data_IF_550410813909
#
_entry.id   IF_550410813909
#
_cell.length_a   1.000
_cell.length_b   1.000
_cell.length_c   1.000
_cell.angle_alpha   90.00
_cell.angle_beta   90.00
_cell.angle_gamma   90.00
#
_symmetry.space_group_name_H-M   'P 1'
#
loop_
_entity.id
_entity.type
_entity.pdbx_description
1 polymer ?
#
# COMPACT_ATOMS: atom_id res chain seq x y z
N UNK A 1 21.39 73.05 12.22
CA UNK A 1 21.31 73.44 11.35
C UNK A 1 21.61 71.58 11.11
N UNK A 2 20.48 70.61 10.49
CA UNK A 2 20.89 69.01 10.97
C UNK A 2 19.97 68.97 9.31
N UNK A 3 21.10 68.18 8.52
CA UNK A 3 20.45 67.74 7.03
C UNK A 3 19.69 66.38 7.74
N UNK A 4 18.73 65.98 7.58
CA UNK A 4 18.02 64.55 7.71
C UNK A 4 17.85 63.55 6.14
N UNK A 5 18.91 63.45 5.51
CA UNK A 5 18.85 62.48 4.39
C UNK A 5 18.16 61.47 4.83
N UNK A 6 16.10 61.43 3.93
CA UNK A 6 15.48 60.37 3.89
C UNK A 6 16.21 59.65 2.77
N UNK A 7 16.36 58.59 3.01
CA UNK A 7 16.71 57.33 2.24
C UNK A 7 14.96 56.40 1.87
N UNK A 8 14.88 56.85 0.58
CA UNK A 8 13.34 56.30 -0.46
C UNK A 8 13.93 54.99 -0.76
N UNK A 9 13.20 54.02 0.26
CA UNK A 9 13.63 52.43 -0.46
C UNK A 9 12.73 52.35 -1.50
N UNK A 10 13.12 51.29 -2.96
CA UNK A 10 12.39 50.99 -3.82
C UNK A 10 11.42 50.44 -3.07
N UNK A 11 10.05 50.68 -3.75
CA UNK A 11 8.78 50.24 -3.47
C UNK A 11 8.85 48.75 -3.69
N UNK A 12 9.07 47.79 -3.23
CA UNK A 12 8.54 46.55 -3.51
C UNK A 12 7.32 45.98 -3.74
N UNK A 13 7.00 45.58 -5.12
CA UNK A 13 5.58 45.35 -5.85
C UNK A 13 5.74 43.99 -4.84
N UNK A 14 4.79 43.99 -3.71
CA UNK A 14 4.08 43.21 -3.02
C UNK A 14 3.23 42.19 -4.10
N UNK A 15 3.52 41.19 -4.56
CA UNK A 15 2.83 40.26 -5.37
C UNK A 15 2.17 39.67 -3.99
N UNK A 16 1.43 40.36 -3.34
CA UNK A 16 0.55 39.02 -2.86
C UNK A 16 -0.77 39.13 -3.28
N UNK A 17 -0.50 37.99 -4.12
CA UNK A 17 -1.73 36.69 -4.48
C UNK A 17 -2.59 36.80 -3.08
N UNK A 18 -3.83 37.03 -3.09
CA UNK A 18 -4.35 36.89 -1.57
C UNK A 18 -3.77 35.54 -1.43
N UNK A 19 -4.08 35.42 -0.15
CA UNK A 19 -3.92 33.69 0.49
C UNK A 19 -5.19 32.70 0.23
N UNK A 20 -6.21 33.67 0.28
CA UNK A 20 -7.74 33.53 -0.22
C UNK A 20 -7.09 32.22 -1.53
N UNK A 21 -6.48 32.68 -2.83
CA UNK A 21 -6.48 32.48 -4.14
C UNK A 21 -5.99 30.85 -3.85
N UNK A 22 -4.84 30.95 -3.52
CA UNK A 22 -4.18 29.43 -2.92
C UNK A 22 -4.54 28.78 -1.78
N UNK A 23 -5.47 29.27 -0.88
CA UNK A 23 -6.72 28.73 -0.56
C UNK A 23 -7.50 27.66 -1.13
N UNK A 24 -8.33 28.46 -1.93
CA UNK A 24 -9.46 27.90 -3.41
C UNK A 24 -8.89 26.77 -4.06
N UNK A 25 -7.90 27.60 -4.31
CA UNK A 25 -7.14 26.54 -5.50
C UNK A 25 -6.82 25.15 -4.61
N UNK A 26 -5.81 25.32 -3.43
CA UNK A 26 -6.29 23.92 -2.81
C UNK A 26 -7.32 23.31 -2.37
N UNK A 27 -8.27 23.85 -2.51
CA UNK A 27 -9.55 23.09 -1.99
C UNK A 27 -9.87 22.24 -3.18
N UNK A 28 -10.15 23.30 -4.15
CA UNK A 28 -10.54 22.63 -5.54
C UNK A 28 -9.75 21.46 -5.86
N UNK A 29 -8.14 21.51 -5.59
CA UNK A 29 -7.34 20.47 -6.20
C UNK A 29 -7.64 19.29 -5.27
N UNK A 30 -7.99 19.56 -3.90
CA UNK A 30 -7.70 18.33 -3.06
C UNK A 30 -9.34 17.83 -3.25
N UNK A 31 -10.67 18.46 -3.91
CA UNK A 31 -11.96 18.15 -4.44
C UNK A 31 -12.00 17.24 -5.38
N UNK A 32 -11.07 18.05 -6.24
CA UNK A 32 -10.86 17.05 -7.40
C UNK A 32 -10.18 15.61 -7.35
N UNK A 33 -9.20 15.55 -6.50
CA UNK A 33 -8.34 14.36 -5.97
C UNK A 33 -9.45 13.16 -5.13
N UNK A 34 -10.05 14.08 -4.41
CA UNK A 34 -10.86 13.26 -3.93
C UNK A 34 -11.90 12.85 -4.42
N UNK A 35 -12.69 13.47 -5.38
CA UNK A 35 -13.95 13.12 -6.24
C UNK A 35 -13.17 11.88 -7.24
N UNK A 36 -11.78 11.98 -8.20
CA UNK A 36 -11.15 11.33 -9.04
C UNK A 36 -10.83 9.98 -7.78
N UNK A 37 -10.46 10.42 -6.83
CA UNK A 37 -10.39 8.71 -6.00
C UNK A 37 -11.74 8.27 -5.54
N UNK A 38 -12.97 8.96 -5.37
CA UNK A 38 -14.10 8.09 -5.06
C UNK A 38 -14.65 7.79 -6.16
N UNK A 39 -14.05 8.01 -7.39
CA UNK A 39 -14.23 7.50 -8.67
C UNK A 39 -13.87 6.22 -9.32
N UNK A 40 -12.67 6.60 -9.18
CA UNK A 40 -11.67 5.63 -8.81
C UNK A 40 -11.95 3.75 -8.30
N UNK A 41 -12.33 4.02 -7.12
CA UNK A 41 -13.18 3.34 -5.87
C UNK A 41 -14.19 2.87 -6.66
N UNK A 42 -15.36 3.75 -6.92
CA UNK A 42 -16.59 3.32 -7.52
C UNK A 42 -16.68 2.58 -8.44
N UNK A 43 -15.65 2.85 -9.39
CA UNK A 43 -15.08 2.24 -11.09
C UNK A 43 -15.34 0.88 -10.65
N UNK A 44 -13.75 0.91 -10.20
CA UNK A 44 -13.67 -0.35 -9.94
C UNK A 44 -14.00 -1.46 -8.96
N UNK A 45 -15.15 -0.92 -7.97
CA UNK A 45 -16.06 -1.83 -7.21
C UNK A 45 -16.95 -1.91 -8.35
N UNK A 46 -17.57 -1.30 -9.15
CA UNK A 46 -18.56 -1.38 -10.32
C UNK A 46 -18.07 -2.92 -11.59
N UNK A 47 -16.62 -1.72 -11.95
CA UNK A 47 -16.22 -3.16 -12.34
C UNK A 47 -15.53 -4.82 -11.95
N UNK A 48 -15.41 -4.32 -11.05
CA UNK A 48 -15.48 -5.92 -9.99
C UNK A 48 -16.93 -6.64 -9.26
N UNK A 49 -17.63 -5.89 -9.29
CA UNK A 49 -18.62 -6.93 -8.99
C UNK A 49 -18.86 -7.62 -9.64
N UNK A 50 -18.48 -9.02 -9.53
CA UNK A 50 -19.34 -10.84 -9.54
C UNK A 50 -20.32 -10.69 -9.32
N UNK A 51 -21.61 -10.80 -10.39
CA UNK A 51 -22.51 -11.22 -10.07
C UNK A 51 -23.39 -12.35 -8.38
N UNK A 52 -24.01 -11.63 -7.65
CA UNK A 52 -24.02 -12.51 -6.66
C UNK A 52 -24.40 -13.66 -6.96
N UNK A 53 -23.48 -14.80 -5.88
CA UNK A 53 -23.73 -16.31 -6.30
C UNK A 53 -24.98 -16.07 -5.69
N UNK A 54 -25.94 -17.06 -6.80
CA UNK A 54 -27.52 -17.38 -6.68
C UNK A 54 -27.46 -18.73 -5.46
N UNK A 55 -28.42 -18.11 -4.57
CA UNK A 55 -28.99 -18.62 -3.81
C UNK A 55 -29.10 -20.26 -3.47
N UNK A 56 -29.14 -20.63 -4.66
CA UNK A 56 -29.47 -22.21 -5.09
C UNK A 56 -27.92 -23.12 -4.92
N UNK A 57 -26.86 -22.03 -5.19
CA UNK A 57 -25.62 -22.81 -5.48
C UNK A 57 -25.39 -23.03 -3.57
N UNK A 58 -25.95 -22.73 -2.44
CA UNK A 58 -25.39 -22.53 -1.18
C UNK A 58 -25.81 -23.98 -0.58
N UNK A 59 -27.23 -24.26 -0.98
CA UNK A 59 -28.01 -25.65 -0.47
C UNK A 59 -27.05 -26.90 -0.51
N UNK A 60 -26.44 -27.05 -2.20
CA UNK A 60 -25.57 -28.03 -1.60
C UNK A 60 -24.04 -28.16 -1.83
N UNK A 61 -23.39 -27.24 -0.91
CA UNK A 61 -22.16 -26.95 -0.75
C UNK A 61 -21.91 -27.89 -0.01
N UNK A 62 -20.59 -28.64 -0.03
CA UNK A 62 -19.70 -29.28 0.45
C UNK A 62 -19.62 -28.87 1.66
N UNK A 63 -19.80 -29.86 2.85
CA UNK A 63 -19.80 -28.82 4.32
C UNK A 63 -17.95 -28.86 4.42
N UNK A 64 -16.91 -29.18 3.68
CA UNK A 64 -15.56 -28.88 3.85
C UNK A 64 -15.23 -27.69 3.69
N UNK A 65 -15.65 -27.60 2.00
CA UNK A 65 -15.32 -26.13 1.36
C UNK A 65 -15.89 -25.34 2.21
N UNK A 66 -17.37 -25.02 2.52
CA UNK A 66 -17.80 -24.16 2.96
C UNK A 66 -17.07 -23.44 4.94
N UNK A 67 -16.45 -24.72 5.51
CA UNK A 67 -15.15 -24.36 6.62
C UNK A 67 -14.29 -23.60 6.41
N UNK A 68 -13.21 -24.35 5.13
CA UNK A 68 -12.38 -23.90 4.98
C UNK A 68 -12.64 -22.06 4.35
N UNK A 69 -13.97 -21.73 3.42
CA UNK A 69 -14.17 -20.42 3.19
C UNK A 69 -14.57 -19.45 4.29
N UNK A 70 -15.35 -20.03 5.03
CA UNK A 70 -15.59 -19.11 6.51
C UNK A 70 -14.32 -18.78 6.81
N UNK A 71 -13.51 -20.19 7.46
CA UNK A 71 -11.94 -19.94 8.15
C UNK A 71 -11.23 -18.85 6.94
N UNK A 72 -11.43 -18.71 5.84
CA UNK A 72 -10.50 -17.57 4.86
C UNK A 72 -11.17 -16.30 5.16
N UNK A 73 -12.38 -16.27 5.10
CA UNK A 73 -13.10 -15.15 5.62
C UNK A 73 -12.69 -15.03 7.17
N UNK A 74 -12.51 -15.02 7.99
CA UNK A 74 -12.98 -15.05 9.29
C UNK A 74 -11.01 -14.58 9.90
N UNK A 75 -10.10 -15.28 8.98
CA UNK A 75 -8.49 -14.69 8.81
C UNK A 75 -8.62 -13.62 8.47
N UNK A 76 -9.26 -13.24 7.20
CA UNK A 76 -9.01 -11.68 6.49
C UNK A 76 -9.54 -10.63 7.21
N UNK A 77 -11.21 -10.79 7.73
CA UNK A 77 -11.68 -9.86 8.55
C UNK A 77 -10.62 -9.70 9.62
N UNK A 78 -9.96 -10.31 10.31
CA UNK A 78 -9.46 -10.48 11.35
C UNK A 78 -7.89 -9.38 11.61
N UNK A 79 -7.79 -10.07 9.87
CA UNK A 79 -6.57 -9.26 9.70
C UNK A 79 -6.87 -7.86 9.27
N UNK A 80 -7.90 -7.54 8.31
CA UNK A 80 -8.51 -5.91 8.20
C UNK A 80 -8.71 -5.48 9.61
N UNK A 81 -9.74 -6.07 10.58
CA UNK A 81 -9.85 -5.42 11.75
C UNK A 81 -8.27 -4.98 12.97
N UNK A 82 -7.25 -5.86 12.47
CA UNK A 82 -6.13 -6.02 12.87
C UNK A 82 -5.54 -4.38 12.89
N UNK A 83 -5.43 -4.71 11.02
CA UNK A 83 -5.04 -3.35 10.59
C UNK A 83 -5.90 -2.24 11.25
N UNK A 84 -6.87 -2.01 11.08
CA UNK A 84 -7.89 -1.41 11.35
C UNK A 84 -7.22 -0.36 13.08
N UNK A 85 -7.35 -1.51 14.18
CA UNK A 85 -7.23 -1.14 15.15
C UNK A 85 -5.71 -0.41 15.67
N UNK A 86 -4.83 -0.70 14.81
CA UNK A 86 -3.43 -0.41 15.03
C UNK A 86 -3.41 1.05 14.20
N UNK A 87 -4.10 1.20 13.19
CA UNK A 87 -4.27 2.52 12.80
C UNK A 87 -5.12 3.36 13.43
N UNK A 88 -6.21 3.27 14.11
CA UNK A 88 -6.72 3.89 14.92
C UNK A 88 -5.92 4.14 16.30
N UNK A 89 -4.95 3.11 16.74
CA UNK A 89 -3.99 3.83 17.75
C UNK A 89 -3.11 4.48 17.76
N UNK A 90 -2.50 4.01 16.03
CA UNK A 90 -1.54 5.18 15.92
C UNK A 90 -1.73 6.73 15.53
N UNK A 91 -3.22 6.84 14.84
CA UNK A 91 -3.84 8.53 14.89
C UNK A 91 -3.78 8.79 16.41
N UNK A 92 -4.57 8.24 17.44
CA UNK A 92 -4.45 8.54 19.07
C UNK A 92 -3.14 9.06 19.36
N UNK A 93 -2.07 8.07 18.96
CA UNK A 93 -0.88 8.24 19.59
C UNK A 93 -0.16 9.80 19.26
N UNK A 94 -0.68 9.71 17.89
CA UNK A 94 -0.11 11.21 17.29
C UNK A 94 -1.20 12.27 17.37
N UNK A 95 -2.15 12.63 17.79
CA UNK A 95 -3.10 13.62 18.62
C UNK A 95 -2.84 14.02 19.50
N UNK A 96 -2.70 12.71 20.52
CA UNK A 96 -2.52 12.70 22.50
C UNK A 96 -1.35 13.11 23.12
N UNK A 97 -0.39 11.87 22.48
CA UNK A 97 1.17 11.38 23.40
C UNK A 97 2.29 11.49 22.14
N UNK A 98 2.24 11.87 21.33
CA UNK A 98 3.74 12.23 20.74
C UNK A 98 3.70 13.94 19.62
N UNK A 99 4.54 14.22 20.26
CA UNK A 99 4.64 15.34 19.30
C UNK A 99 6.33 16.23 18.56
N UNK A 100 6.19 16.70 17.99
CA UNK A 100 7.71 17.20 17.55
C UNK A 100 8.01 15.58 16.24
N UNK A 101 9.50 15.70 15.97
CA UNK A 101 10.04 14.31 15.69
C UNK A 101 9.66 13.15 15.15
N UNK A 102 9.17 12.50 16.98
CA UNK A 102 8.45 11.61 16.64
C UNK A 102 7.81 11.27 16.04
N UNK A 103 6.49 12.21 15.56
CA UNK A 103 5.36 12.63 15.39
C UNK A 103 5.51 12.19 13.69
N UNK A 104 6.53 12.90 13.04
CA UNK A 104 6.94 12.78 11.47
C UNK A 104 7.08 10.98 11.50
N UNK A 105 8.08 10.70 12.31
CA UNK A 105 8.74 9.02 11.89
C UNK A 105 7.07 8.52 12.59
N UNK A 106 6.62 8.38 13.17
CA UNK A 106 4.94 7.85 13.17
C UNK A 106 3.69 7.84 12.32
N UNK A 107 4.10 9.11 11.82
CA UNK A 107 3.14 9.36 10.82
C UNK A 107 3.49 8.85 8.92
N UNK A 108 5.08 8.73 9.25
CA UNK A 108 5.50 8.16 8.00
C UNK A 108 5.81 6.83 8.23
N UNK A 109 5.66 5.98 9.37
CA UNK A 109 5.40 4.66 9.51
C UNK A 109 3.89 4.02 9.77
N UNK A 110 3.03 4.82 9.30
CA UNK A 110 2.03 4.56 9.40
C UNK A 110 0.95 3.34 9.13
N UNK A 111 1.35 3.58 7.18
CA UNK A 111 1.11 2.81 6.55
C UNK A 111 1.92 1.55 6.27
N UNK A 112 3.36 1.50 7.09
CA UNK A 112 4.08 -0.11 7.47
C UNK A 112 3.53 -0.67 8.48
N UNK A 113 3.51 0.01 9.49
CA UNK A 113 2.72 -0.73 10.63
C UNK A 113 1.14 -1.39 10.34
N UNK A 114 0.37 -0.63 9.89
CA UNK A 114 -1.04 -1.18 9.81
C UNK A 114 -0.57 -2.08 8.72
N UNK A 115 0.35 -2.18 7.75
CA UNK A 115 0.68 -3.61 7.09
C UNK A 115 1.20 -4.64 7.25
N UNK A 116 2.22 -4.35 8.72
CA UNK A 116 2.93 -5.25 9.35
C UNK A 116 1.84 -6.44 10.20
N UNK A 117 0.61 -5.06 10.73
CA UNK A 117 -0.26 -5.60 11.54
C UNK A 117 -1.12 -6.80 10.93
N UNK A 118 -1.55 -6.53 9.19
CA UNK A 118 -2.19 -7.16 7.98
C UNK A 118 -1.49 -8.62 8.31
N UNK A 119 -0.31 -8.37 7.88
CA UNK A 119 0.49 -9.22 7.50
C UNK A 119 0.79 -10.42 8.65
N UNK A 120 1.10 -9.62 9.81
CA UNK A 120 1.00 -10.65 10.96
C UNK A 120 -0.38 -11.60 11.32
N UNK A 121 -2.03 -10.91 11.32
CA UNK A 121 -2.66 -11.74 11.07
C UNK A 121 -3.13 -12.78 10.34
N UNK A 122 -2.56 -12.54 9.17
CA UNK A 122 -2.68 -13.53 7.78
C UNK A 122 -1.65 -14.49 8.42
N UNK A 123 -0.22 -14.57 8.65
CA UNK A 123 0.40 -15.25 9.69
C UNK A 123 0.27 -15.96 10.28
N UNK A 124 -0.44 -15.63 11.26
CA UNK A 124 -1.28 -16.46 12.31
C UNK A 124 -2.42 -17.40 11.85
N UNK A 125 -3.71 -16.76 10.89
CA UNK A 125 -4.64 -17.18 10.19
C UNK A 125 -3.73 -18.49 9.40
N UNK A 126 -2.65 -18.45 8.65
CA UNK A 126 -1.99 -19.45 7.78
C UNK A 126 -1.97 -20.51 8.74
N UNK A 127 -1.31 -20.41 9.94
CA UNK A 127 -0.98 -21.67 10.98
C UNK A 127 -1.95 -21.62 11.71
N UNK A 128 -2.94 -21.28 12.39
CA UNK A 128 -4.23 -22.33 12.40
C UNK A 128 -5.10 -23.18 11.96
N UNK A 129 -4.71 -22.81 10.51
CA UNK A 129 -5.21 -24.03 9.53
C UNK A 129 -5.30 -25.61 10.37
N UNK A 130 -6.93 -25.77 10.55
CA UNK A 130 -6.90 -27.43 11.03
C UNK A 130 -5.93 -28.40 10.26
N UNK A 131 -5.45 -29.71 10.99
CA UNK A 131 -4.00 -30.17 10.39
C UNK A 131 -4.90 -31.04 10.29
N UNK A 132 -4.60 -32.31 9.35
CA UNK A 132 -5.03 -33.41 9.17
C UNK A 132 -5.03 -34.67 10.12
N UNK A 133 -6.19 -34.96 10.79
CA UNK A 133 -6.22 -36.04 11.73
C UNK A 133 -7.09 -37.16 11.71
N UNK A 134 -6.43 -37.78 10.25
CA UNK A 134 -7.18 -38.36 9.74
C UNK A 134 -5.37 -40.00 9.59
N UNK A 135 -6.51 -41.09 10.20
CA UNK A 135 -5.74 -42.52 10.29
C UNK A 135 -4.81 -42.71 9.05
N UNK A 136 -5.00 -42.24 7.78
CA UNK A 136 -4.57 -42.26 6.65
C UNK A 136 -4.02 -40.96 5.75
N UNK A 137 -2.39 -41.37 5.70
CA UNK A 137 -0.90 -40.48 5.18
C UNK A 137 -1.67 -40.54 3.73
N UNK A 138 -2.25 -39.85 3.17
CA UNK A 138 -2.46 -39.42 1.69
C UNK A 138 -1.22 -38.19 1.36
N UNK A 139 -0.34 -38.81 1.05
CA UNK A 139 0.87 -37.42 0.34
C UNK A 139 0.91 -37.42 -0.61
N UNK A 140 0.14 -35.87 -1.53
CA UNK A 140 0.53 -35.91 -3.04
C UNK A 140 2.09 -35.96 -3.18
N UNK A 141 2.63 -36.63 -3.65
CA UNK A 141 4.23 -36.45 -4.09
C UNK A 141 4.26 -35.02 -4.98
N UNK A 142 3.87 -34.00 -4.88
CA UNK A 142 4.30 -32.59 -5.99
C UNK A 142 4.87 -31.99 -5.19
N UNK A 143 6.34 -31.19 -5.62
CA UNK A 143 6.66 -30.33 -5.07
C UNK A 143 5.94 -29.10 -5.23
N UNK A 144 5.62 -28.60 -4.07
CA UNK A 144 4.93 -26.82 -4.25
C UNK A 144 5.98 -25.77 -3.93
N UNK A 145 5.87 -25.06 -4.62
CA UNK A 145 6.54 -23.87 -4.82
C UNK A 145 5.81 -22.25 -4.79
N UNK A 146 6.30 -21.62 -4.26
CA UNK A 146 5.60 -20.14 -4.26
C UNK A 146 5.07 -19.74 -5.66
N UNK A 147 5.60 -20.05 -6.03
CA UNK A 147 5.66 -19.56 -7.62
C UNK A 147 4.46 -20.33 -8.20
N UNK A 148 3.82 -21.36 -7.88
CA UNK A 148 2.64 -21.76 -8.26
C UNK A 148 1.46 -21.31 -7.98
N UNK A 149 1.16 -20.38 -6.72
CA UNK A 149 0.13 -19.96 -5.77
C UNK A 149 0.42 -18.39 -5.94
N UNK A 150 1.48 -17.59 -6.46
CA UNK A 150 2.03 -16.36 -6.22
C UNK A 150 1.94 -16.07 -7.64
N UNK A 151 0.58 -15.23 -8.35
CA UNK A 151 0.78 -14.82 -9.53
C UNK A 151 1.97 -13.75 -9.68
N UNK A 152 3.02 -14.15 -10.87
CA UNK A 152 4.37 -13.65 -10.88
C UNK A 152 4.18 -11.98 -11.10
N UNK A 153 3.10 -11.48 -11.51
CA UNK A 153 3.10 -9.69 -12.21
C UNK A 153 2.65 -9.38 -10.50
N UNK A 154 1.99 -9.96 -9.71
CA UNK A 154 1.81 -9.20 -8.62
C UNK A 154 2.82 -9.32 -7.59
N UNK A 155 3.55 -10.55 -7.69
CA UNK A 155 4.62 -10.30 -6.77
C UNK A 155 5.81 -9.41 -7.18
N UNK A 156 5.78 -9.56 -8.61
CA UNK A 156 7.20 -8.38 -9.12
C UNK A 156 6.83 -6.61 -8.95
N UNK A 157 5.45 -6.62 -9.11
CA UNK A 157 4.70 -5.32 -8.47
C UNK A 157 5.02 -5.44 -6.79
N UNK A 158 5.06 -6.28 -5.80
CA UNK A 158 5.51 -5.68 -4.69
C UNK A 158 6.79 -5.44 -4.54
N UNK A 159 7.56 -6.13 -5.57
CA UNK A 159 8.91 -5.99 -5.10
C UNK A 159 9.42 -4.78 -6.08
N UNK A 160 8.99 -4.03 -6.75
CA UNK A 160 8.90 -2.93 -7.48
C UNK A 160 8.48 -1.61 -6.73
N UNK A 161 7.26 -1.93 -6.08
CA UNK A 161 7.06 -0.81 -5.12
C UNK A 161 7.88 -0.81 -3.79
N UNK A 162 8.77 -2.09 -3.58
CA UNK A 162 9.51 -1.78 -2.22
C UNK A 162 10.52 -1.02 -2.58
N UNK A 163 11.22 -1.49 -4.09
CA UNK A 163 11.96 -0.68 -4.64
C UNK A 163 11.95 0.02 -4.97
N UNK A 164 10.72 1.41 -5.31
CA UNK A 164 10.17 2.58 -5.68
C UNK A 164 10.88 3.48 -4.00
N UNK A 165 10.05 2.63 -2.58
CA UNK A 165 10.20 2.92 -1.36
C UNK A 165 11.61 3.16 -1.37
N UNK A 166 12.57 2.29 -1.61
CA UNK A 166 14.10 2.51 -1.10
C UNK A 166 14.71 3.36 -2.37
N UNK A 167 14.29 3.79 -3.47
CA UNK A 167 14.74 4.93 -4.30
C UNK A 167 14.51 6.35 -3.85
N UNK A 168 12.90 6.34 -3.07
CA UNK A 168 12.59 7.88 -3.43
C UNK A 168 13.25 7.89 -1.57
N UNK A 169 13.38 6.64 -0.98
CA UNK A 169 14.24 7.24 0.38
C UNK A 169 15.79 7.91 0.28
N UNK A 170 16.50 6.80 -0.60
CA UNK A 170 18.16 7.31 -1.23
C UNK A 170 18.32 8.52 -1.70
N UNK A 171 16.86 8.93 -2.82
CA UNK A 171 17.04 10.05 -3.58
C UNK A 171 16.53 11.39 -2.41
N UNK A 172 15.74 10.94 -1.57
CA UNK A 172 15.59 12.16 -0.44
C UNK A 172 16.58 12.46 0.52
N UNK A 173 17.23 11.32 0.98
CA UNK A 173 18.44 10.98 1.70
C UNK A 173 20.16 11.65 1.38
N UNK A 174 20.31 11.78 -0.06
CA UNK A 174 21.22 12.22 -0.85
C UNK A 174 20.68 13.16 -0.98
N UNK A 175 19.14 14.02 -1.14
CA UNK A 175 19.37 15.23 -1.22
C UNK A 175 18.75 16.58 -0.20
N UNK A 176 18.71 16.00 1.00
CA UNK A 176 18.65 16.87 2.02
C UNK A 176 19.55 17.40 2.52
N UNK A 177 19.44 18.39 3.34
CA UNK A 177 20.66 19.28 4.47
C UNK A 177 21.38 17.95 5.09
N UNK A 178 22.64 18.94 5.84
CA UNK A 178 23.31 18.11 6.77
C UNK A 178 22.56 17.78 7.88
N UNK A 179 21.11 18.29 8.43
CA UNK A 179 20.27 17.80 9.07
C UNK A 179 19.74 16.49 8.78
N UNK A 180 19.49 16.17 7.63
CA UNK A 180 19.05 14.38 6.92
C UNK A 180 17.60 14.88 7.19
N UNK A 181 17.23 16.10 6.96
CA UNK A 181 15.75 15.81 7.07
C UNK A 181 14.93 17.35 6.92
N UNK A 182 15.93 18.49 6.43
CA UNK A 182 15.41 19.49 5.40
C UNK A 182 16.06 19.65 3.99
N UNK A 183 15.13 20.61 3.20
CA UNK A 183 16.07 20.99 2.02
C UNK A 183 15.87 22.50 1.78
N UNK A 184 17.05 23.07 1.43
CA UNK A 184 17.98 24.37 1.03
C UNK A 184 17.99 24.85 -0.22
N UNK A 185 16.92 25.61 -0.85
CA UNK A 185 17.24 26.10 -2.08
C UNK A 185 17.93 27.10 -1.76
N UNK A 186 19.15 28.17 -2.49
CA UNK A 186 19.78 29.29 -2.53
C UNK A 186 19.68 29.82 -3.95
N UNK A 187 19.33 30.90 -3.90
CA UNK A 187 18.87 31.85 -5.12
C UNK A 187 19.33 33.25 -5.01
N UNK A 188 20.37 33.55 -5.52
CA UNK A 188 21.23 34.71 -5.78
C UNK A 188 21.67 35.00 -3.91
N UNK A 189 20.70 36.04 -3.50
CA UNK A 189 20.95 36.32 -1.80
C UNK A 189 20.44 36.03 -1.24
N UNK A 190 19.25 34.95 -1.37
CA UNK A 190 18.39 34.51 -1.13
C UNK A 190 18.18 32.84 -0.91
N UNK A 191 18.19 32.15 0.87
CA UNK A 191 18.15 31.39 1.15
C UNK A 191 17.00 31.16 1.65
N UNK A 192 16.27 30.04 0.92
CA UNK A 192 14.89 28.61 1.88
C UNK A 192 15.59 27.60 1.97
N UNK A 193 14.86 27.88 3.46
CA UNK A 193 15.22 25.65 3.94
C UNK A 193 14.04 25.67 4.35
N UNK A 194 13.25 24.56 4.12
CA UNK A 194 12.13 23.60 4.68
C UNK A 194 12.38 22.38 5.29
N UNK A 195 11.59 22.38 6.38
CA UNK A 195 11.20 20.91 6.97
C UNK A 195 9.90 20.50 6.98
N UNK A 196 9.11 19.55 7.25
CA UNK A 196 9.65 18.02 6.70
C UNK A 196 10.39 17.69 5.30
N UNK A 197 11.51 17.15 5.44
CA UNK A 197 11.19 16.71 4.04
C UNK A 197 12.26 15.22 4.27
N UNK A 198 11.54 14.05 3.16
CA UNK A 198 11.86 12.68 3.95
C UNK A 198 13.09 12.49 3.51
N UNK A 199 14.56 13.16 4.02
CA UNK A 199 15.41 12.94 3.83
C UNK A 199 16.29 11.38 5.04
N UNK A 200 17.56 11.28 4.76
CA UNK A 200 17.98 9.97 5.95
C UNK A 200 16.97 9.93 6.76
N UNK A 201 16.73 11.39 8.11
CA UNK A 201 16.05 10.93 9.28
C UNK A 201 15.16 10.18 9.51
N UNK A 202 13.96 10.72 8.29
CA UNK A 202 12.75 9.30 8.52
C UNK A 202 12.81 8.52 7.07
N UNK A 203 14.05 8.72 6.13
CA UNK A 203 14.10 7.61 5.13
C UNK A 203 14.36 6.24 5.80
N UNK A 204 15.19 6.56 6.70
CA UNK A 204 16.21 5.43 7.01
C UNK A 204 14.79 4.33 7.81
N UNK A 205 13.80 4.85 8.25
CA UNK A 205 12.88 4.41 8.71
C UNK A 205 11.95 3.62 7.73
N UNK A 206 11.77 3.83 6.44
CA UNK A 206 10.61 4.25 5.90
C UNK A 206 11.09 3.00 4.82
N UNK A 207 12.43 2.87 4.94
CA UNK A 207 13.22 1.96 3.80
C UNK A 207 13.12 0.59 5.11
N UNK A 208 13.71 0.36 6.17
CA UNK A 208 13.22 -0.49 7.26
C UNK A 208 11.82 -0.98 7.28
N UNK A 209 11.10 -0.34 6.92
CA UNK A 209 9.47 -0.48 6.82
C UNK A 209 9.16 -1.23 5.71
N UNK A 210 9.83 -0.55 4.61
CA UNK A 210 9.45 -1.33 3.17
C UNK A 210 10.37 -2.72 3.24
N UNK A 211 11.33 -2.49 3.94
CA UNK A 211 11.80 -4.08 3.43
C UNK A 211 11.07 -5.27 4.23
N UNK A 212 10.76 -4.78 5.55
CA UNK A 212 9.75 -5.66 6.21
C UNK A 212 8.62 -6.24 5.86
N UNK A 213 7.56 -5.10 5.68
CA UNK A 213 6.59 -5.29 4.02
C UNK A 213 6.89 -6.70 3.31
N UNK A 214 8.23 -6.39 2.75
CA UNK A 214 8.49 -7.16 1.78
C UNK A 214 8.86 -8.60 2.19
N UNK A 215 9.50 -8.57 3.06
CA UNK A 215 9.98 -9.79 3.82
C UNK A 215 8.70 -10.77 4.48
N UNK A 216 8.01 -9.93 4.85
CA UNK A 216 6.75 -10.48 5.52
C UNK A 216 5.85 -10.75 4.91
N UNK A 217 5.48 -10.18 3.64
CA UNK A 217 4.65 -10.73 2.76
C UNK A 217 5.05 -12.13 2.18
N UNK A 218 6.92 -11.97 1.73
CA UNK A 218 7.56 -13.68 1.45
C UNK A 218 7.19 -14.27 2.43
N UNK A 219 7.33 -14.03 3.54
CA UNK A 219 7.45 -15.33 4.77
C UNK A 219 5.93 -15.72 4.66
N UNK A 220 4.80 -15.03 4.13
CA UNK A 220 3.18 -15.27 4.52
C UNK A 220 3.40 -16.21 3.29
N UNK A 221 3.61 -15.83 2.12
CA UNK A 221 3.87 -16.67 0.93
C UNK A 221 4.28 -17.95 0.87
N UNK A 222 5.20 -18.30 2.07
CA UNK A 222 5.96 -18.91 2.18
C UNK A 222 5.42 -20.33 3.18
N UNK A 223 4.91 -19.74 3.95
CA UNK A 223 3.57 -20.33 4.59
C UNK A 223 2.42 -20.77 3.91
N UNK A 224 1.43 -19.64 2.86
CA UNK A 224 0.84 -20.31 1.96
C UNK A 224 0.95 -21.27 1.26
N UNK A 225 2.05 -21.71 1.28
CA UNK A 225 2.95 -22.92 -0.08
C UNK A 225 3.01 -24.05 0.97
N UNK A 226 3.45 -23.59 2.34
CA UNK A 226 3.66 -24.98 3.31
C UNK A 226 2.71 -25.67 3.94
N UNK A 227 1.01 -24.64 3.70
CA UNK A 227 0.59 -24.78 4.12
C UNK A 227 -0.40 -26.78 4.05
N UNK A 228 -0.88 -27.50 5.04
CA UNK A 228 -1.45 -28.49 4.67
C UNK A 228 -2.45 -28.93 3.60
N UNK A 229 -2.63 -29.31 3.07
CA UNK A 229 -3.79 -29.69 2.15
C UNK A 229 -5.13 -29.54 2.74
N UNK A 230 -6.03 -29.25 2.46
CA UNK A 230 -7.67 -29.48 3.06
C UNK A 230 -8.19 -30.87 2.83
N UNK A 231 -8.34 -31.77 3.94
CA UNK A 231 -8.58 -33.21 3.85
C UNK A 231 -10.05 -33.31 2.73
N UNK A 232 -10.19 -34.21 2.09
CA UNK A 232 -11.26 -34.22 1.03
C UNK A 232 -11.45 -33.34 0.34
N UNK A 233 -10.94 -32.34 -0.57
CA UNK A 233 -11.17 -31.63 -1.32
C UNK A 233 -10.14 -31.84 -2.36
N UNK A 234 -10.68 -31.48 -3.46
CA UNK A 234 -10.17 -31.86 -4.86
C UNK A 234 -8.60 -30.38 -5.19
N UNK A 235 -7.58 -31.63 -5.47
CA UNK A 235 -6.53 -30.59 -5.22
C UNK A 235 -6.30 -29.20 -5.99
N UNK A 236 -6.99 -29.80 -7.58
CA UNK A 236 -7.40 -27.83 -7.66
C UNK A 236 -7.94 -26.79 -7.23
N UNK A 237 -9.10 -27.07 -6.46
CA UNK A 237 -9.55 -26.11 -5.49
C UNK A 237 -8.93 -25.73 -4.52
N UNK A 238 -7.93 -26.25 -3.82
CA UNK A 238 -6.95 -26.33 -2.71
C UNK A 238 -6.17 -25.15 -3.02
N UNK A 239 -5.71 -25.31 -4.49
CA UNK A 239 -4.73 -24.42 -4.89
C UNK A 239 -5.29 -23.04 -5.65
N UNK A 240 -6.35 -23.06 -5.76
CA UNK A 240 -7.60 -22.00 -6.33
C UNK A 240 -7.66 -20.94 -4.66
N UNK A 241 -7.63 -21.84 -3.86
CA UNK A 241 -7.74 -21.39 -2.23
C UNK A 241 -6.40 -20.61 -1.74
N UNK A 242 -5.82 -21.44 -2.14
CA UNK A 242 -3.88 -20.41 -1.46
C UNK A 242 -3.45 -19.34 -2.66
N UNK A 243 -4.25 -19.54 -4.22
CA UNK A 243 -4.14 -18.11 -4.60
C UNK A 243 -4.86 -17.37 -4.53
N UNK A 244 -6.18 -17.45 -3.76
CA UNK A 244 -7.09 -16.30 -3.07
C UNK A 244 -5.84 -15.79 -1.96
N UNK A 245 -5.71 -16.56 -0.99
CA UNK A 245 -5.10 -16.20 0.27
C UNK A 245 -3.68 -15.11 -0.69
N UNK A 246 -2.93 -15.33 -1.09
CA UNK A 246 -1.92 -14.96 -1.88
C UNK A 246 -2.22 -13.70 -2.74
N UNK A 247 -3.27 -13.60 -3.62
CA UNK A 247 -3.96 -12.48 -3.59
C UNK A 247 -4.02 -11.24 -2.79
N UNK A 248 -4.70 -11.82 -1.90
CA UNK A 248 -5.66 -10.67 -0.58
C UNK A 248 -3.75 -10.12 0.32
N UNK A 249 -2.66 -11.12 0.60
CA UNK A 249 -1.86 -11.11 1.31
C UNK A 249 -0.94 -10.21 0.47
N UNK A 250 -0.75 -10.04 -1.22
CA UNK A 250 -0.03 -9.49 -1.89
C UNK A 250 -0.95 -8.00 -1.83
N UNK A 251 -2.13 -8.13 -2.54
CA UNK A 251 -2.96 -6.83 -2.76
C UNK A 251 -2.11 -5.91 -0.90
N UNK A 252 -2.76 -6.31 -0.18
CA UNK A 252 -2.64 -5.77 0.85
C UNK A 252 -1.02 -4.86 1.83
N UNK A 253 -0.65 -6.10 0.83
CA UNK A 253 1.15 -5.27 1.00
C UNK A 253 1.62 -4.27 0.24
N UNK A 254 1.20 -4.37 -1.30
CA UNK A 254 0.76 -3.24 -2.49
C UNK A 254 0.29 -1.82 -1.92
N UNK A 255 -0.84 -1.55 -1.18
CA UNK A 255 -1.51 -1.13 -0.52
C UNK A 255 -0.73 -0.67 0.57
N UNK A 256 0.23 -1.01 1.48
CA UNK A 256 0.87 -0.33 2.24
C UNK A 256 2.36 0.39 2.00
N UNK A 257 2.74 -0.16 1.11
CA UNK A 257 3.96 -0.19 0.23
C UNK A 257 3.42 1.51 -0.84
N UNK A 258 2.73 1.33 -1.38
CA UNK A 258 2.45 2.46 -2.39
C UNK A 258 1.91 3.48 -1.79
N UNK A 259 1.12 3.17 -0.48
CA UNK A 259 0.75 4.42 0.35
C UNK A 259 1.97 5.66 0.87
N UNK A 260 3.40 4.66 1.35
CA UNK A 260 4.30 5.04 2.14
C UNK A 260 4.61 5.77 0.86
N UNK A 261 5.08 5.04 -0.50
CA UNK A 261 5.52 5.66 -1.45
C UNK A 261 4.93 7.25 -1.98
N UNK A 262 3.73 7.46 -2.23
CA UNK A 262 2.93 8.20 -2.24
C UNK A 262 3.15 8.81 -1.30
N UNK A 263 3.20 8.94 0.13
CA UNK A 263 3.50 9.57 1.13
C UNK A 263 4.89 10.61 1.36
N UNK A 264 5.71 9.99 1.14
CA UNK A 264 7.17 10.19 0.47
C UNK A 264 7.31 11.32 -0.46
N UNK A 265 6.82 10.63 -1.36
CA UNK A 265 6.65 12.05 -3.00
C UNK A 265 5.93 12.89 -1.70
N UNK A 266 4.77 13.08 -1.78
CA UNK A 266 4.12 14.30 -1.35
C UNK A 266 4.43 15.26 -0.23
N UNK A 267 5.22 14.38 0.75
CA UNK A 267 6.05 15.16 1.51
C UNK A 267 7.22 16.03 0.76
N UNK A 268 8.07 15.30 -0.27
CA UNK A 268 9.07 15.77 -0.47
C UNK A 268 8.61 16.82 -1.47
N UNK A 269 7.67 16.53 -2.41
CA UNK A 269 7.32 17.57 -3.26
C UNK A 269 6.49 18.93 -2.43
N UNK A 270 6.15 18.71 -1.47
CA UNK A 270 5.31 20.08 -0.71
C UNK A 270 7.14 20.97 0.49
N UNK A 271 7.65 20.15 0.74
CA UNK A 271 8.64 21.01 1.35
C UNK A 271 10.08 21.30 -0.11
N UNK A 272 9.77 20.51 -1.42
CA UNK A 272 10.31 21.46 -2.24
C UNK A 272 9.44 22.51 -2.33
N UNK A 273 8.51 22.55 -2.85
CA UNK A 273 7.53 23.90 -3.42
C UNK A 273 7.41 24.86 -2.86
N UNK A 274 7.45 24.47 -0.91
CA UNK A 274 7.67 25.52 -0.22
C UNK A 274 9.58 26.51 0.03
N UNK A 275 10.27 25.42 -0.38
CA UNK A 275 11.59 26.12 -0.33
C UNK A 275 11.74 26.27 -1.70
N UNK A 276 10.67 27.07 -2.75
CA UNK A 276 10.72 27.40 -4.23
C UNK A 276 11.19 26.73 -5.10
N UNK A 277 11.42 25.19 -5.24
CA UNK A 277 11.60 24.29 -6.38
C UNK A 277 10.40 24.40 -7.58
N UNK A 278 10.47 24.95 -8.91
CA UNK A 278 9.53 24.46 -9.72
C UNK A 278 9.22 22.69 -10.15
N UNK A 279 8.21 23.10 -10.63
CA UNK A 279 7.76 21.25 -10.92
C UNK A 279 6.85 20.71 -9.91
N UNK A 280 7.22 21.13 -8.67
CA UNK A 280 6.51 20.38 -6.97
C UNK A 280 5.29 19.98 -7.67
N UNK A 281 4.60 20.57 -7.82
CA UNK A 281 3.30 20.56 -8.38
C UNK A 281 2.75 18.84 -9.06
N UNK A 282 3.98 18.49 -10.08
CA UNK A 282 3.75 17.43 -10.33
C UNK A 282 4.28 16.18 -9.80
N UNK A 283 5.29 16.15 -8.80
CA UNK A 283 4.96 15.49 -7.75
C UNK A 283 3.75 15.08 -7.04
N UNK A 284 3.34 16.24 -6.37
CA UNK A 284 1.58 15.76 -5.87
C UNK A 284 1.11 15.36 -6.81
N UNK A 285 0.85 15.79 -7.96
CA UNK A 285 0.01 14.49 -8.57
C UNK A 285 -0.10 13.16 -8.76
N UNK A 286 1.60 13.03 -9.05
CA UNK A 286 1.81 11.66 -9.19
C UNK A 286 2.01 10.58 -7.71
N UNK A 287 1.91 11.33 -6.95
CA UNK A 287 1.96 11.22 -5.26
C UNK A 287 0.61 10.61 -5.08
N UNK A 288 0.03 11.73 -5.73
CA UNK A 288 -1.97 10.73 -5.40
C UNK A 288 -2.42 9.76 -6.55
N UNK A 289 -1.69 10.10 -7.73
CA UNK A 289 -1.70 9.22 -8.94
C UNK A 289 -1.46 7.48 -8.35
N UNK A 290 -0.02 7.45 -7.12
CA UNK A 290 -0.20 6.53 -7.28
C UNK A 290 -0.80 5.80 -5.56
N UNK A 291 -1.35 6.62 -4.83
CA UNK A 291 -2.19 5.99 -3.55
C UNK A 291 -3.38 5.97 -4.30
N UNK A 292 -3.93 6.59 -5.45
CA UNK A 292 -5.18 6.09 -5.50
C UNK A 292 -4.84 5.19 -6.07
N UNK A 293 -3.95 4.80 -7.09
CA UNK A 293 -3.47 2.99 -8.21
C UNK A 293 -3.76 2.06 -6.63
N UNK A 294 -2.34 2.24 -5.35
CA UNK A 294 -2.67 1.81 -4.26
C UNK A 294 -3.96 1.02 -4.30
N UNK A 295 -4.77 1.92 -3.74
CA UNK A 295 -6.09 1.91 -2.76
C UNK A 295 -7.02 1.08 -3.95
N UNK A 296 -7.15 1.46 -5.31
CA UNK A 296 -7.79 0.36 -6.03
C UNK A 296 -7.39 -1.22 -6.48
N UNK A 297 -5.97 -1.39 -6.13
CA UNK A 297 -5.14 -2.40 -6.40
C UNK A 297 -5.71 -3.29 -4.76
N UNK A 298 -5.62 -2.48 -3.90
CA UNK A 298 -5.88 -2.95 -2.48
C UNK A 298 -7.52 -3.80 -2.50
N UNK A 299 -8.66 -2.70 -2.82
CA UNK A 299 -10.00 -2.85 -2.81
C UNK A 299 -10.06 -3.97 -3.91
N UNK A 300 -9.54 -4.32 -4.57
CA UNK A 300 -10.36 -4.91 -5.71
C UNK A 300 -10.79 -6.59 -4.99
N UNK A 301 -11.48 -7.74 -4.82
CA UNK A 301 -11.86 -9.06 -4.76
C UNK A 301 -11.18 -9.57 -5.18
N UNK A 302 -10.82 -10.91 -4.04
CA UNK A 302 -9.32 -11.89 -4.82
C UNK A 302 -10.17 -12.60 -5.41
N UNK A 303 -9.84 -13.73 -6.58
CA UNK A 303 -10.28 -14.26 -6.90
C UNK A 303 -11.13 -15.53 -6.74
N UNK A 304 -12.59 -16.16 -6.81
CA UNK A 304 -13.35 -16.92 -6.38
C UNK A 304 -12.80 -18.28 -6.63
N UNK A 305 -12.52 -19.16 -5.84
CA UNK A 305 -11.79 -20.26 -5.92
C UNK A 305 -12.65 -21.70 -7.08
N UNK A 306 -14.21 -21.64 -6.75
CA UNK A 306 -14.97 -22.13 -7.29
C UNK A 306 -15.22 -21.18 -8.72
N UNK A 307 -14.94 -20.20 -9.54
CA UNK A 307 -14.64 -19.44 -10.78
C UNK A 307 -13.71 -20.15 -11.07
N UNK A 308 -12.23 -20.25 -10.32
CA UNK A 308 -10.87 -20.54 -11.25
C UNK A 308 -11.61 -21.93 -11.57
N UNK A 309 -12.05 -22.79 -10.68
CA UNK A 309 -12.42 -24.47 -10.89
C UNK A 309 -13.11 -24.80 -12.03
N UNK A 310 -14.38 -23.75 -12.43
CA UNK A 310 -15.17 -23.72 -13.49
C UNK A 310 -15.29 -23.32 -14.38
N UNK A 311 -13.89 -22.68 -14.38
CA UNK A 311 -13.13 -21.63 -15.62
C UNK A 311 -13.12 -22.92 -16.94
N UNK A 312 -13.46 -23.15 -17.86
CA UNK A 312 -13.09 -24.23 -18.82
C UNK A 312 -11.70 -24.40 -19.24
N UNK A 313 -11.16 -25.35 -19.36
CA UNK A 313 -9.87 -25.62 -19.90
C UNK A 313 -9.22 -24.94 -21.30
N UNK A 314 -9.79 -24.35 -21.34
CA UNK A 314 -10.08 -24.02 -23.27
C UNK A 314 -8.65 -22.55 -23.32
N UNK A 315 -8.22 -22.53 -22.38
CA UNK A 315 -6.52 -21.52 -22.96
C UNK A 315 -5.63 -22.28 -23.09
N UNK A 316 -5.47 -23.38 -22.88
CA UNK A 316 -4.59 -24.67 -22.90
C UNK A 316 -4.50 -25.65 -24.02
N UNK A 317 -4.25 -25.62 -25.62
CA UNK A 317 -3.77 -26.08 -26.84
C UNK A 317 -3.57 -25.29 -28.03
N UNK A 318 -2.72 -24.11 -27.73
CA UNK A 318 -2.88 -23.41 -29.15
C UNK A 318 -1.59 -22.74 -29.52
N UNK A 319 -0.02 -23.53 -29.18
CA UNK A 319 1.00 -23.01 -29.34
C UNK A 319 1.57 -24.55 -30.21
N UNK A 320 1.53 -24.55 -31.68
CA UNK A 320 2.83 -24.60 -32.54
C UNK A 320 3.10 -25.73 -32.20
N UNK A 321 2.52 -26.69 -33.30
CA UNK A 321 3.29 -27.57 -34.55
C UNK A 321 3.39 -27.07 -35.96
N UNK A 322 4.62 -26.35 -36.30
CA UNK A 322 4.42 -25.50 -37.62
C UNK A 322 5.70 -24.95 -37.45
#
# INVERSE_FOLDING_TARGET
MLIQSVSEEPGGVNMFVPAAYDLLWSVVALAVLAGVGALVVLVVRALTREPAPALHGLADGDPVRCAARRHATTVSVAAATAAALVGAVLVQAVTTAVGGLAEGVLVGLSPALVGLAFLGAHAVGERTWPRQRTAVRAATLRPRTVSDVAPRGLRRLTWALGALVLVLTAVGGLTAGSDGRSVTRVLGDVTSTTSPYPGWFYGAWLAAGAVLLVAGAEGVLRLVARRPAVPRVEPGWDLALRRASAHRVLRGTQLALGLTAAGTLAYGANAAARAGYPGAVVLVVVAVGIALVAVAVGVRPAPDPDAEVAAPASAGHGRRDG
#
